data_IF_718623147606
#
_entry.id   IF_718623147606
#
_cell.length_a   1.000
_cell.length_b   1.000
_cell.length_c   1.000
_cell.angle_alpha   90.00
_cell.angle_beta   90.00
_cell.angle_gamma   90.00
#
_symmetry.space_group_name_H-M   'P 1'
#
loop_
_entity.id
_entity.type
_entity.pdbx_description
1 polymer ?
#
# COMPACT_ATOMS: atom_id res chain seq x y z
N UNK A 1 64.41 11.06 -36.52
CA UNK A 1 63.59 10.34 -34.89
C UNK A 1 62.45 11.03 -34.60
N UNK A 2 61.46 9.99 -34.32
CA UNK A 2 60.13 10.41 -34.29
C UNK A 2 59.43 10.93 -32.63
N UNK A 3 58.85 11.72 -32.88
CA UNK A 3 58.27 12.19 -31.63
C UNK A 3 56.98 11.05 -31.32
N UNK A 4 57.00 10.32 -30.35
CA UNK A 4 56.30 9.46 -29.50
C UNK A 4 54.85 10.73 -29.07
N UNK A 5 53.79 10.74 -29.61
CA UNK A 5 52.61 11.40 -28.82
C UNK A 5 52.07 10.27 -27.80
N UNK A 6 51.74 10.78 -26.61
CA UNK A 6 51.26 10.09 -25.61
C UNK A 6 49.90 10.17 -25.98
N UNK A 7 49.20 9.30 -26.66
CA UNK A 7 47.34 9.54 -26.96
C UNK A 7 46.70 8.29 -25.48
N UNK A 8 46.77 9.14 -24.53
CA UNK A 8 46.02 8.63 -23.51
C UNK A 8 44.65 8.99 -24.28
N UNK A 9 44.02 7.68 -24.42
CA UNK A 9 42.40 7.59 -24.60
C UNK A 9 42.06 7.57 -23.09
N UNK A 10 41.78 8.79 -22.18
CA UNK A 10 41.22 8.91 -21.67
C UNK A 10 39.69 8.48 -22.00
N UNK A 11 38.76 7.57 -21.99
CA UNK A 11 37.69 7.23 -21.99
C UNK A 11 37.04 8.35 -20.40
N UNK A 12 35.92 8.83 -21.37
CA UNK A 12 35.38 9.82 -20.43
C UNK A 12 34.61 9.40 -19.74
N UNK A 13 34.61 9.01 -18.71
CA UNK A 13 33.91 8.87 -18.08
C UNK A 13 32.82 10.02 -17.93
N UNK A 14 31.90 10.05 -18.01
CA UNK A 14 30.70 10.56 -18.15
C UNK A 14 30.30 11.07 -16.44
N UNK A 15 31.06 12.04 -15.53
CA UNK A 15 30.61 12.57 -14.34
C UNK A 15 29.00 12.42 -14.60
N UNK A 16 28.78 12.29 -13.73
CA UNK A 16 27.02 11.91 -13.04
C UNK A 16 27.08 13.19 -11.68
N UNK A 17 26.48 14.19 -12.33
CA UNK A 17 25.77 15.43 -11.27
C UNK A 17 24.93 15.61 -10.99
N UNK A 18 24.17 14.97 -10.28
CA UNK A 18 22.54 15.12 -9.99
C UNK A 18 21.98 16.19 -8.91
N UNK A 19 20.84 16.99 -9.18
CA UNK A 19 19.89 18.02 -8.23
C UNK A 19 19.82 17.54 -7.04
N UNK A 20 19.58 15.97 -6.98
CA UNK A 20 18.94 15.61 -5.60
C UNK A 20 18.80 13.85 -5.76
N UNK A 21 19.75 13.86 -4.63
CA UNK A 21 19.62 12.09 -4.23
C UNK A 21 18.71 11.68 -3.04
N UNK A 22 18.23 11.12 -2.96
CA UNK A 22 16.90 9.96 -2.14
C UNK A 22 17.50 9.02 -1.30
N UNK A 23 17.77 8.80 -0.56
CA UNK A 23 18.74 7.38 0.25
C UNK A 23 17.96 7.37 0.92
N UNK A 24 16.94 6.22 1.20
CA UNK A 24 15.99 5.29 2.19
C UNK A 24 17.42 4.23 2.67
N UNK A 25 17.58 5.02 3.94
CA UNK A 25 18.69 4.23 4.92
C UNK A 25 18.37 3.22 5.94
N UNK A 26 17.56 3.07 5.83
CA UNK A 26 16.18 1.96 6.81
C UNK A 26 15.78 0.88 5.84
N UNK A 27 15.45 1.01 4.74
CA UNK A 27 13.98 -0.05 3.83
C UNK A 27 12.87 1.15 4.19
N UNK A 28 11.69 0.96 2.93
CA UNK A 28 11.82 0.51 1.81
C UNK A 28 11.02 1.37 1.42
N UNK A 29 11.17 1.85 0.16
CA UNK A 29 10.30 2.47 -0.86
C UNK A 29 9.28 1.66 -1.24
N UNK A 30 8.09 1.73 -0.26
CA UNK A 30 6.80 0.73 -0.96
C UNK A 30 6.18 1.35 -1.83
N UNK A 31 5.36 1.19 -2.77
CA UNK A 31 4.63 0.95 -3.72
C UNK A 31 3.16 0.41 -2.63
N UNK A 32 2.13 1.99 -2.18
CA UNK A 32 1.32 1.47 -2.15
C UNK A 32 0.13 0.58 -2.62
N UNK A 33 0.07 0.89 -3.71
CA UNK A 33 -0.83 -0.03 -4.50
C UNK A 33 -0.57 -1.53 -4.98
N UNK A 34 0.49 -1.61 -5.25
CA UNK A 34 1.54 -2.90 -5.33
C UNK A 34 0.79 -3.67 -3.80
N UNK A 35 1.26 -2.90 -2.54
CA UNK A 35 1.00 -3.83 -1.51
C UNK A 35 -0.04 -3.84 -0.91
N UNK A 36 -1.43 -2.77 -0.69
CA UNK A 36 -2.06 -3.08 -0.40
C UNK A 36 -3.26 -3.01 -1.36
N UNK A 37 -3.34 -2.80 -2.50
CA UNK A 37 -4.86 -2.70 -3.36
C UNK A 37 -5.13 -4.13 -3.55
N UNK A 38 -4.52 -4.90 -3.52
CA UNK A 38 -4.72 -6.44 -3.76
C UNK A 38 -5.48 -6.67 -2.31
N UNK A 39 -4.81 -6.47 -1.47
CA UNK A 39 -5.26 -6.42 -0.13
C UNK A 39 -6.48 -6.33 0.48
N UNK A 40 -6.89 -4.97 0.61
CA UNK A 40 -8.15 -4.29 0.89
C UNK A 40 -9.03 -5.00 -0.04
N UNK A 41 -9.15 -4.99 -1.55
CA UNK A 41 -10.25 -5.41 -2.09
C UNK A 41 -10.74 -7.07 -1.57
N UNK A 42 -8.82 -8.06 -1.37
CA UNK A 42 -9.62 -9.47 -0.99
C UNK A 42 -10.34 -9.24 0.17
N UNK A 43 -9.85 -8.46 1.37
CA UNK A 43 -10.33 -8.60 2.85
C UNK A 43 -11.98 -7.58 2.48
N UNK A 44 -12.47 -6.62 1.86
CA UNK A 44 -13.26 -5.83 1.31
C UNK A 44 -14.48 -7.38 1.18
N UNK A 45 -13.88 -8.19 -0.42
CA UNK A 45 -14.99 -9.14 -0.33
C UNK A 45 -15.10 -10.21 0.63
N UNK A 46 -13.83 -10.65 1.00
CA UNK A 46 -14.07 -11.73 2.12
C UNK A 46 -14.94 -11.85 3.08
N UNK A 47 -15.42 -10.05 3.30
CA UNK A 47 -15.88 -9.59 4.29
C UNK A 47 -17.47 -9.58 4.09
N UNK A 48 -17.72 -9.04 3.10
CA UNK A 48 -19.25 -9.30 1.99
C UNK A 48 -19.89 -10.75 2.04
N UNK A 49 -19.10 -11.37 1.53
CA UNK A 49 -19.26 -13.15 1.50
C UNK A 49 -19.26 -13.66 2.69
N UNK A 50 -18.88 -13.28 3.50
CA UNK A 50 -18.87 -13.86 5.19
C UNK A 50 -20.07 -13.50 5.95
N UNK A 51 -20.09 -12.34 5.46
CA UNK A 51 -21.22 -11.44 6.56
C UNK A 51 -22.55 -11.55 5.26
N UNK A 52 -22.56 -11.39 4.23
CA UNK A 52 -23.92 -11.23 3.12
C UNK A 52 -24.47 -9.86 3.16
N UNK A 53 -23.29 -8.75 3.25
CA UNK A 53 -24.06 -7.72 4.00
C UNK A 53 -23.13 -6.49 2.31
N UNK A 54 -23.56 -5.68 1.75
CA UNK A 54 -23.12 -4.86 0.89
C UNK A 54 -21.60 -4.01 1.31
N UNK A 55 -20.67 -4.25 2.13
CA UNK A 55 -19.86 -3.52 2.76
C UNK A 55 -18.63 -2.92 1.98
N UNK A 56 -18.38 -3.67 0.73
CA UNK A 56 -17.26 -3.65 -0.10
C UNK A 56 -17.07 -2.28 -0.48
N UNK A 57 -17.63 -1.11 -1.02
CA UNK A 57 -17.99 0.22 -0.53
C UNK A 57 -17.35 1.07 0.29
N UNK A 58 -17.90 0.46 1.22
CA UNK A 58 -18.13 1.05 2.73
C UNK A 58 -16.65 1.12 3.16
N UNK A 59 -16.12 -0.40 3.19
CA UNK A 59 -14.64 -0.20 3.31
C UNK A 59 -13.32 0.10 2.23
N UNK A 60 -13.77 0.09 1.15
CA UNK A 60 -13.07 1.05 0.52
C UNK A 60 -13.14 2.79 0.60
N UNK A 61 -14.03 3.44 0.55
CA UNK A 61 -14.03 5.00 1.41
C UNK A 61 -13.37 4.86 2.68
N UNK A 62 -13.39 3.89 3.55
CA UNK A 62 -13.39 4.07 4.97
C UNK A 62 -11.77 3.60 4.71
N UNK A 63 -11.20 2.97 4.01
CA UNK A 63 -9.51 2.66 3.92
C UNK A 63 -8.95 3.66 3.21
N UNK A 64 -9.62 4.62 2.47
CA UNK A 64 -9.09 5.44 1.53
C UNK A 64 -8.15 5.00 0.14
N UNK A 65 -9.15 3.83 -0.38
CA UNK A 65 -9.15 3.26 -1.99
C UNK A 65 -10.17 3.79 -2.60
N UNK A 66 -9.78 4.21 -3.66
CA UNK A 66 -10.62 4.30 -5.07
C UNK A 66 -10.66 3.24 -5.98
N UNK A 67 -11.59 2.45 -5.25
CA UNK A 67 -12.31 1.25 -6.18
C UNK A 67 -12.26 1.60 -7.92
N UNK A 68 -12.74 2.51 -8.43
CA UNK A 68 -12.88 2.82 -9.83
C UNK A 68 -11.45 3.10 -10.30
N UNK A 69 -10.61 3.79 -9.99
CA UNK A 69 -9.63 4.05 -10.49
C UNK A 69 -8.21 3.06 -9.78
N UNK A 70 -8.40 2.33 -9.38
CA UNK A 70 -7.41 0.80 -8.45
C UNK A 70 -6.75 1.48 -7.65
N UNK A 71 -6.72 2.55 -6.92
CA UNK A 71 -5.73 3.21 -6.28
C UNK A 71 -5.97 3.83 -5.08
N UNK A 72 -4.71 4.11 -4.73
CA UNK A 72 -4.90 4.70 -2.63
C UNK A 72 -4.73 5.74 -2.97
N UNK A 73 -5.66 6.37 -1.88
CA UNK A 73 -5.66 7.79 -1.85
C UNK A 73 -4.29 8.12 -0.68
N UNK A 74 -3.39 8.85 -1.38
CA UNK A 74 -1.97 9.34 -0.61
C UNK A 74 -2.10 9.87 1.12
N UNK A 75 -3.91 10.25 1.00
CA UNK A 75 -3.42 10.62 2.77
C UNK A 75 -4.69 9.86 3.30
N UNK A 76 -4.86 8.27 3.15
CA UNK A 76 -5.97 7.90 3.15
C UNK A 76 -5.89 6.73 4.06
N UNK A 77 -6.23 6.10 4.50
CA UNK A 77 -5.99 5.28 6.37
C UNK A 77 -4.87 3.88 5.79
N UNK A 78 -4.68 3.49 4.59
CA UNK A 78 -3.92 2.89 4.02
C UNK A 78 -2.49 3.48 3.77
N UNK A 79 -2.28 4.50 3.55
CA UNK A 79 -0.71 5.11 3.71
C UNK A 79 -0.84 5.30 4.85
N UNK A 80 -1.38 5.93 5.83
CA UNK A 80 -1.49 6.85 7.51
C UNK A 80 -1.68 6.04 8.38
N UNK A 81 -2.33 5.24 8.61
CA UNK A 81 -2.35 4.73 9.85
C UNK A 81 -2.11 2.97 9.88
N UNK A 82 -1.85 2.89 11.21
CA UNK A 82 -1.12 1.15 11.50
C UNK A 82 -2.00 0.32 11.31
N UNK A 83 -1.75 -1.09 11.11
CA UNK A 83 -2.43 -1.66 10.79
C UNK A 83 -3.61 -2.25 11.99
N UNK A 84 -2.85 -2.34 13.26
CA UNK A 84 -4.24 -2.19 14.26
C UNK A 84 -5.17 -0.73 14.23
N UNK A 85 -4.88 -0.22 14.23
CA UNK A 85 -6.13 1.10 14.01
C UNK A 85 -7.07 0.63 12.63
N UNK A 86 -6.09 0.44 11.76
CA UNK A 86 -6.97 -0.39 10.41
C UNK A 86 -8.00 -1.04 10.38
N UNK A 87 -7.34 -2.24 11.36
CA UNK A 87 -8.85 -3.45 11.70
C UNK A 87 -9.81 -2.57 12.67
N UNK A 88 -9.25 -1.40 13.51
CA UNK A 88 -10.47 -0.83 14.05
C UNK A 88 -11.57 -0.04 13.32
N UNK A 89 -11.05 0.38 11.91
CA UNK A 89 -11.58 1.10 11.02
C UNK A 89 -12.43 0.42 10.35
N UNK A 90 -12.08 -0.76 10.06
CA UNK A 90 -12.62 -2.29 9.43
C UNK A 90 -13.80 -2.55 10.41
N UNK A 91 -13.55 -2.48 11.54
CA UNK A 91 -14.45 -2.98 12.76
C UNK A 91 -15.70 -1.85 12.60
N UNK A 92 -15.37 -0.92 12.77
CA UNK A 92 -16.10 0.14 12.85
C UNK A 92 -17.52 0.10 11.54
N UNK A 93 -16.99 -0.02 10.48
CA UNK A 93 -17.42 -0.10 8.96
C UNK A 93 -19.01 -1.00 9.54
N UNK A 94 -18.07 -1.98 10.05
CA UNK A 94 -19.52 -3.66 10.10
C UNK A 94 -20.23 -3.36 11.67
N UNK A 95 -19.98 -2.78 12.44
CA UNK A 95 -20.62 -2.15 13.53
C UNK A 95 -21.82 -1.17 13.05
N UNK A 96 -21.22 0.07 12.27
CA UNK A 96 -21.94 0.99 11.49
C UNK A 96 -23.08 0.37 11.06
N UNK A 97 -22.83 -1.32 10.45
CA UNK A 97 -23.66 -1.69 9.19
C UNK A 97 -24.15 -2.54 9.85
N UNK A 98 -24.86 -2.62 11.40
CA UNK A 98 -25.71 -3.41 11.99
C UNK A 98 -25.18 -4.68 12.68
N UNK A 99 -23.73 -4.76 12.50
CA UNK A 99 -23.63 -5.72 13.43
C UNK A 99 -23.05 -5.69 14.60
N UNK A 100 -23.31 -6.50 15.49
CA UNK A 100 -22.81 -6.61 16.93
C UNK A 100 -21.68 -7.02 16.78
N UNK A 101 -20.87 -6.26 17.73
CA UNK A 101 -19.09 -6.12 18.30
C UNK A 101 -18.29 -7.15 18.28
N UNK A 102 -19.50 -8.01 18.83
CA UNK A 102 -18.55 -9.63 18.50
C UNK A 102 -18.59 -9.99 17.45
N UNK A 103 -19.85 -10.10 16.55
CA UNK A 103 -19.82 -10.76 15.22
C UNK A 103 -19.17 -9.95 14.53
N UNK A 104 -18.71 -8.68 14.43
CA UNK A 104 -18.01 -8.03 13.49
C UNK A 104 -16.86 -8.68 13.97
N UNK A 105 -15.86 -8.65 15.48
CA UNK A 105 -14.26 -9.13 15.30
C UNK A 105 -14.43 -10.64 14.70
N UNK A 106 -15.47 -11.29 15.23
CA UNK A 106 -15.47 -13.01 14.81
C UNK A 106 -15.07 -13.17 13.26
N UNK A 107 -16.08 -11.74 12.66
CA UNK A 107 -15.96 -12.20 10.91
C UNK A 107 -14.72 -11.58 10.55
N UNK A 108 -14.35 -10.46 10.71
CA UNK A 108 -12.84 -9.47 10.48
C UNK A 108 -11.52 -10.75 10.72
N UNK A 109 -11.60 -11.67 12.11
CA UNK A 109 -10.38 -12.29 12.56
C UNK A 109 -10.42 -13.74 11.66
N UNK A 110 -11.56 -13.83 10.79
CA UNK A 110 -11.55 -14.85 9.39
C UNK A 110 -11.29 -14.33 8.48
N UNK A 111 -10.82 -13.32 8.38
CA UNK A 111 -10.37 -12.60 6.85
C UNK A 111 -9.40 -11.53 6.60
N UNK A 112 -9.32 -11.15 7.83
CA UNK A 112 -7.83 -10.14 8.39
C UNK A 112 -6.83 -10.64 8.24
N UNK A 113 -5.92 -10.36 7.61
CA UNK A 113 -4.64 -11.31 7.13
C UNK A 113 -3.19 -9.56 7.14
N UNK A 114 -1.72 -9.67 7.29
CA UNK A 114 -1.05 -9.05 6.65
C UNK A 114 -1.18 -8.73 5.00
N UNK A 115 -0.84 -8.00 4.25
CA UNK A 115 -0.49 -7.68 2.90
C UNK A 115 0.63 -8.55 2.96
N UNK A 116 0.20 -8.97 1.67
CA UNK A 116 1.52 -9.70 0.87
C UNK A 116 1.77 -9.42 -0.32
N UNK A 117 2.87 -8.68 -0.63
CA UNK A 117 2.86 -8.08 -1.87
C UNK A 117 3.37 -8.95 -3.15
#
# INVERSE_FOLDING_TARGET
>A
MSALAGSGLDGASTVCSPSLVVFDKDGTLIDFNLMWGGWVESVAWKMEMTTRRPVREKFFDAMGYDWVGRAIRSKGALCCTPMGELYQIAHKVMVDEGMSVGDANAALDKVWHLPDP
#
